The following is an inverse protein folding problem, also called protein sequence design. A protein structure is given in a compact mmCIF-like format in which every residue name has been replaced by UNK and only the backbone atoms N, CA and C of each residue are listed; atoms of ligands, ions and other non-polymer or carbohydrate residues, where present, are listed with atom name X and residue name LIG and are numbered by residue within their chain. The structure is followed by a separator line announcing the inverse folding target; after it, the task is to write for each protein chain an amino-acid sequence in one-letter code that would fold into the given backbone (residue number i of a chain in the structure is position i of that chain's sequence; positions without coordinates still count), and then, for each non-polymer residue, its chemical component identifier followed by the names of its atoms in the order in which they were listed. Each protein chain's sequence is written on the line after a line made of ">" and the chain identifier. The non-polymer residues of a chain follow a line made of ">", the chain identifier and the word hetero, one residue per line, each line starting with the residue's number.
data_IF_951484492106
#
_entry.id   IF_951484492106
#
_cell.length_a   1.000
_cell.length_b   1.000
_cell.length_c   1.000
_cell.angle_alpha   90.00
_cell.angle_beta   90.00
_cell.angle_gamma   90.00
#
_symmetry.space_group_name_H-M   'P 1'
#
loop_
_entity.id
_entity.type
_entity.pdbx_description
1 polymer ?
#
# COMPACT_ATOMS: atom_id res chain seq x y z
N UNK A 1 10.53 -36.99 -53.10
CA UNK A 1 11.58 -36.28 -51.74
C UNK A 1 10.61 -35.44 -50.57
N UNK A 2 9.78 -36.25 -49.79
CA UNK A 2 8.52 -35.08 -48.82
C UNK A 2 8.10 -35.62 -47.55
N UNK A 3 9.83 -35.88 -47.06
CA UNK A 3 9.40 -36.95 -45.37
C UNK A 3 10.31 -35.87 -44.27
N UNK A 4 11.14 -34.94 -44.87
CA UNK A 4 11.55 -33.91 -44.01
C UNK A 4 11.01 -32.75 -43.03
N UNK A 5 9.77 -32.25 -43.91
CA UNK A 5 8.92 -31.32 -42.92
C UNK A 5 8.11 -32.01 -41.85
N UNK A 6 7.58 -33.09 -41.67
CA UNK A 6 6.77 -33.57 -40.94
C UNK A 6 7.53 -34.41 -39.49
N UNK A 7 8.82 -34.15 -39.79
CA UNK A 7 9.75 -34.61 -38.39
C UNK A 7 10.26 -33.36 -38.10
N UNK A 8 10.37 -32.26 -38.08
CA UNK A 8 10.93 -31.41 -37.78
C UNK A 8 9.52 -30.28 -37.07
N UNK A 9 8.86 -30.08 -37.85
CA UNK A 9 7.02 -29.69 -36.96
C UNK A 9 7.13 -30.59 -35.52
N UNK A 10 6.95 -31.85 -35.95
CA UNK A 10 6.70 -32.54 -34.78
C UNK A 10 7.86 -32.52 -33.50
N UNK A 11 9.04 -32.02 -33.38
CA UNK A 11 10.15 -31.39 -32.60
C UNK A 11 10.21 -30.35 -32.57
N UNK A 12 9.55 -29.52 -33.30
CA UNK A 12 9.30 -27.72 -32.55
C UNK A 12 7.91 -27.98 -31.72
N UNK A 13 6.89 -28.73 -31.92
CA UNK A 13 5.88 -28.60 -30.91
C UNK A 13 6.24 -29.97 -29.46
N UNK A 14 6.84 -30.51 -29.61
CA UNK A 14 7.44 -31.06 -28.55
C UNK A 14 8.43 -29.85 -27.69
N UNK A 15 9.26 -28.94 -28.07
CA UNK A 15 10.05 -28.41 -27.45
C UNK A 15 9.00 -27.17 -27.03
N UNK A 16 8.03 -26.65 -27.78
CA UNK A 16 7.16 -25.67 -27.32
C UNK A 16 6.16 -26.29 -25.97
N UNK A 17 5.93 -27.46 -26.47
CA UNK A 17 5.02 -28.17 -24.90
C UNK A 17 5.89 -28.31 -23.93
N UNK A 18 7.15 -28.62 -23.81
CA UNK A 18 8.06 -28.97 -22.69
C UNK A 18 9.05 -27.56 -22.20
N UNK A 19 8.60 -26.20 -23.43
CA UNK A 19 8.94 -24.74 -22.47
C UNK A 19 7.73 -24.25 -21.95
N UNK A 20 6.43 -24.56 -22.32
CA UNK A 20 5.16 -24.45 -21.48
C UNK A 20 5.33 -24.96 -20.40
N UNK A 21 5.05 -26.59 -20.57
CA UNK A 21 5.35 -26.85 -18.92
C UNK A 21 6.32 -26.35 -17.93
N UNK A 22 7.93 -26.01 -18.68
CA UNK A 22 8.72 -25.76 -17.29
C UNK A 22 8.68 -24.15 -17.20
N UNK A 23 7.74 -23.36 -17.72
CA UNK A 23 7.55 -21.89 -17.49
C UNK A 23 6.43 -22.25 -16.37
N UNK A 24 5.12 -22.77 -17.03
CA UNK A 24 4.48 -23.05 -15.61
C UNK A 24 4.85 -23.56 -13.91
N UNK A 25 5.95 -24.25 -13.85
CA UNK A 25 6.47 -25.26 -13.31
C UNK A 25 7.63 -23.53 -12.29
N UNK A 26 7.96 -23.07 -12.58
CA UNK A 26 8.77 -21.97 -12.01
C UNK A 26 7.97 -20.42 -11.78
N UNK A 27 7.02 -20.22 -12.55
CA UNK A 27 5.93 -18.86 -11.89
C UNK A 27 5.60 -19.63 -10.67
N UNK A 28 5.55 -18.51 -9.43
CA UNK A 28 5.12 -18.74 -8.49
C UNK A 28 3.82 -18.25 -8.16
N UNK A 29 3.22 -19.50 -8.06
CA UNK A 29 1.44 -19.58 -7.23
C UNK A 29 0.88 -17.76 -6.86
N UNK A 30 0.48 -17.41 -7.09
CA UNK A 30 0.14 -15.72 -6.91
C UNK A 30 -1.02 -16.45 -5.87
N UNK A 31 -0.84 -16.81 -4.73
CA UNK A 31 -1.67 -16.83 -3.68
C UNK A 31 -2.12 -15.97 -2.95
N UNK A 32 -3.74 -16.17 -3.23
CA UNK A 32 -4.90 -15.34 -3.34
C UNK A 32 -4.86 -14.80 -1.79
N UNK A 33 -4.92 -13.37 -1.50
CA UNK A 33 -4.69 -13.38 0.32
C UNK A 33 -5.98 -14.23 0.85
N UNK A 34 -5.69 -14.73 1.47
CA UNK A 34 -7.17 -15.52 2.44
C UNK A 34 -8.16 -14.10 3.10
N UNK A 35 -8.94 -14.20 3.14
CA UNK A 35 -10.13 -13.27 3.59
C UNK A 35 -9.86 -13.09 4.87
N UNK A 36 -8.90 -12.41 5.27
CA UNK A 36 -9.23 -11.91 7.31
C UNK A 36 -10.29 -11.82 7.70
N UNK A 37 -10.37 -12.46 9.11
CA UNK A 37 -11.59 -12.72 9.91
C UNK A 37 -11.74 -10.87 10.28
N UNK A 38 -13.17 -10.56 10.05
CA UNK A 38 -12.97 -9.18 10.61
C UNK A 38 -12.39 -8.77 12.02
N UNK A 39 -12.01 -7.94 12.17
CA UNK A 39 -10.71 -7.01 13.51
C UNK A 39 -11.76 -6.79 14.76
N UNK A 40 -12.16 -7.51 15.77
CA UNK A 40 -12.73 -7.29 16.80
C UNK A 40 -12.21 -5.84 17.37
N UNK A 41 -11.10 -5.56 17.50
CA UNK A 41 -10.75 -4.31 18.07
C UNK A 41 -9.18 -3.21 17.57
N UNK A 42 -9.48 -2.68 17.76
CA UNK A 42 -8.04 -1.26 16.70
C UNK A 42 -8.18 -0.44 17.39
N UNK A 43 -6.39 -0.59 17.83
CA UNK A 43 -5.69 0.36 18.46
C UNK A 43 -4.79 1.55 17.32
N UNK A 44 -5.25 2.63 17.15
CA UNK A 44 -4.46 3.26 16.39
C UNK A 44 -3.13 4.10 17.21
N UNK A 45 -2.08 3.94 16.84
CA UNK A 45 -1.38 5.11 17.47
C UNK A 45 -0.60 6.01 15.91
N UNK A 46 -0.65 7.16 16.47
CA UNK A 46 -0.28 8.83 15.57
C UNK A 46 0.99 9.25 15.97
N UNK A 47 1.82 9.04 15.56
CA UNK A 47 3.55 9.85 15.76
C UNK A 47 3.06 11.12 15.21
N UNK A 48 2.34 12.65 15.75
CA UNK A 48 2.46 13.80 14.60
C UNK A 48 3.61 14.27 14.24
N UNK A 49 3.61 14.61 12.83
CA UNK A 49 4.75 15.56 12.50
C UNK A 49 5.96 14.19 11.75
N UNK A 50 5.80 12.54 12.87
CA UNK A 50 6.76 11.41 12.35
C UNK A 50 7.04 11.32 11.00
N UNK A 51 7.36 11.77 10.13
CA UNK A 51 8.32 11.18 8.74
C UNK A 51 9.28 10.59 9.10
N UNK A 52 9.51 10.22 7.78
CA UNK A 52 10.71 9.22 7.82
C UNK A 52 12.26 9.55 8.17
N UNK A 53 12.43 10.54 8.65
CA UNK A 53 13.41 11.68 9.18
C UNK A 53 13.58 11.57 10.53
N UNK A 54 12.39 11.35 10.89
CA UNK A 54 12.18 11.25 12.65
C UNK A 54 12.08 9.79 13.20
N UNK A 55 11.42 8.79 12.28
CA UNK A 55 12.06 7.58 12.31
C UNK A 55 13.48 7.15 12.30
N UNK A 56 14.18 7.66 11.70
CA UNK A 56 15.39 7.58 11.25
C UNK A 56 16.32 7.70 12.30
N UNK A 57 16.12 9.17 12.62
CA UNK A 57 16.55 9.57 14.13
C UNK A 57 16.25 9.13 15.67
N UNK A 58 15.17 8.53 15.72
CA UNK A 58 15.13 7.38 16.58
C UNK A 58 15.59 5.91 16.37
N UNK A 59 15.64 5.32 15.47
CA UNK A 59 16.77 4.17 15.33
C UNK A 59 18.06 4.55 15.43
N UNK A 60 19.07 5.72 14.87
CA UNK A 60 20.36 6.43 15.57
C UNK A 60 20.28 6.22 17.07
N UNK A 61 19.07 7.12 17.88
CA UNK A 61 19.11 6.90 19.43
C UNK A 61 19.11 5.74 20.07
N UNK A 62 18.42 4.95 19.75
CA UNK A 62 18.11 3.73 20.14
C UNK A 62 19.15 2.64 20.17
N UNK A 63 19.82 2.96 18.94
CA UNK A 63 21.14 1.98 18.20
C UNK A 63 20.79 0.78 17.49
N UNK A 64 19.41 0.93 17.03
CA UNK A 64 18.54 -0.69 16.45
C UNK A 64 17.46 -0.13 16.06
N UNK A 65 16.57 -1.01 15.44
CA UNK A 65 15.35 -0.99 15.12
C UNK A 65 14.38 -0.49 15.83
N UNK A 66 12.99 -0.07 15.55
CA UNK A 66 11.95 0.67 15.77
C UNK A 66 11.09 -0.42 16.59
N UNK A 67 10.22 -0.36 17.38
CA UNK A 67 9.35 -1.59 17.29
C UNK A 67 8.22 -1.88 16.20
N UNK A 68 8.38 -0.17 16.16
CA UNK A 68 7.16 -0.30 14.47
C UNK A 68 7.65 -1.07 13.06
N UNK A 69 9.21 -0.90 13.27
CA UNK A 69 9.79 -1.65 12.20
C UNK A 69 9.51 -2.87 12.41
N UNK A 70 8.97 -3.52 13.26
CA UNK A 70 8.79 -5.49 12.88
C UNK A 70 7.57 -5.91 12.86
N UNK A 71 6.24 -4.52 12.07
CA UNK A 71 5.49 -5.08 11.56
C UNK A 71 5.27 -5.43 9.89
N UNK A 72 4.58 -6.60 10.07
CA UNK A 72 4.72 -7.00 8.58
C UNK A 72 4.24 -6.45 7.40
N UNK A 73 3.38 -5.40 7.40
CA UNK A 73 2.79 -4.46 6.75
C UNK A 73 3.16 -2.65 6.74
N UNK A 74 3.86 -2.75 5.78
CA UNK A 74 4.50 -1.01 5.60
C UNK A 74 3.79 -0.24 5.04
N UNK A 75 3.34 0.59 4.08
CA UNK A 75 2.66 0.77 3.06
C UNK A 75 3.14 2.70 3.58
N UNK A 76 2.94 3.39 2.40
CA UNK A 76 2.66 5.15 2.23
C UNK A 76 1.70 5.84 2.12
N UNK A 77 1.38 6.95 2.64
CA UNK A 77 -0.04 7.74 2.55
C UNK A 77 0.00 9.20 2.17
N UNK A 78 -0.51 9.71 1.11
CA UNK A 78 -0.69 11.00 0.71
C UNK A 78 -1.49 11.77 1.67
N UNK A 79 -0.52 12.64 2.39
CA UNK A 79 -1.08 13.51 3.19
C UNK A 79 -1.51 14.71 2.88
N UNK A 80 -1.53 15.35 1.52
CA UNK A 80 -2.26 16.97 1.21
C UNK A 80 -3.61 16.64 2.02
N UNK A 81 -3.78 18.04 1.89
CA UNK A 81 -5.50 18.67 2.28
C UNK A 81 -5.94 19.03 1.21
N UNK A 82 -7.85 19.25 1.15
CA UNK A 82 -8.16 19.77 0.03
C UNK A 82 -8.68 21.01 0.64
N UNK A 83 -7.45 22.42 0.67
CA UNK A 83 -7.21 23.01 1.12
C UNK A 83 -7.50 24.18 -0.64
N UNK A 84 -7.67 25.53 -0.68
CA UNK A 84 -7.75 26.34 -1.54
C UNK A 84 -6.70 27.07 -2.00
N UNK A 85 -6.09 27.43 -0.80
CA UNK A 85 -4.55 27.98 -0.79
C UNK A 85 -3.47 27.25 -0.91
N UNK A 86 -3.19 26.05 0.89
CA UNK A 86 -2.07 25.32 0.64
C UNK A 86 -2.24 23.83 0.20
N UNK A 87 -2.08 23.88 -0.81
CA UNK A 87 -2.40 22.52 -1.71
C UNK A 87 -1.95 21.27 -1.19
N UNK A 88 -0.93 21.24 -0.76
CA UNK A 88 0.40 20.28 -0.82
C UNK A 88 0.63 19.92 0.99
N UNK A 89 0.45 20.75 1.30
CA UNK A 89 1.13 20.82 2.90
C UNK A 89 0.11 20.71 4.06
N UNK A 90 -0.38 19.88 4.70
CA UNK A 90 -1.85 19.69 5.94
C UNK A 90 -1.17 19.96 7.04
N UNK A 91 -2.05 21.02 8.01
CA UNK A 91 -2.16 20.69 8.85
C UNK A 91 -2.19 19.65 9.69
N UNK A 92 -2.01 19.16 11.40
CA UNK A 92 -2.70 18.56 12.20
C UNK A 92 -4.20 17.99 12.73
N UNK A 93 -4.71 19.14 12.18
CA UNK A 93 -6.46 19.23 12.40
C UNK A 93 -6.96 18.53 11.01
N UNK A 94 -6.70 18.86 9.60
CA UNK A 94 -6.91 17.96 8.69
C UNK A 94 -6.98 17.06 8.50
N UNK A 95 -5.73 16.54 8.70
CA UNK A 95 -4.96 14.91 8.82
C UNK A 95 -6.09 14.36 9.75
N UNK A 96 -6.01 14.89 11.37
CA UNK A 96 -6.94 13.72 11.68
C UNK A 96 -8.14 14.08 11.23
N UNK A 97 -8.98 14.90 10.69
CA UNK A 97 -10.31 15.17 10.56
C UNK A 97 -10.16 13.79 9.23
N UNK A 98 -9.34 13.70 8.46
CA UNK A 98 -9.29 12.84 7.26
C UNK A 98 -9.30 11.51 7.82
N UNK A 99 -8.19 10.97 9.16
CA UNK A 99 -7.91 10.29 9.57
C UNK A 99 -9.52 9.14 10.20
N UNK A 100 -9.84 10.25 10.74
CA UNK A 100 -11.50 9.83 11.73
C UNK A 100 -12.54 9.48 11.06
N UNK A 101 -12.76 10.54 9.94
CA UNK A 101 -14.00 10.38 8.58
C UNK A 101 -13.99 9.89 7.42
N UNK A 102 -12.38 9.78 7.00
CA UNK A 102 -12.45 9.33 5.47
C UNK A 102 -12.39 10.88 4.71
N UNK A 103 -12.72 12.01 4.93
CA UNK A 103 -13.18 12.86 4.67
C UNK A 103 -11.76 14.11 4.46
N UNK A 104 -11.09 14.23 3.28
CA UNK A 104 -10.18 15.47 3.11
C UNK A 104 -11.20 16.82 3.42
N UNK A 105 -10.00 17.42 3.83
CA UNK A 105 -10.57 18.87 4.62
C UNK A 105 -9.70 20.29 3.98
N UNK A 106 -9.71 21.38 4.43
CA UNK A 106 -9.12 22.42 4.38
C UNK A 106 -8.53 22.79 5.63
N UNK A 107 -6.96 22.86 5.57
CA UNK A 107 -6.52 23.39 6.90
C UNK A 107 -7.12 23.80 8.22
N UNK A 108 -6.43 23.88 9.44
CA UNK A 108 -7.26 24.31 10.45
C UNK A 108 -8.58 23.55 10.95
N UNK A 109 -9.53 22.82 9.47
CA UNK A 109 -10.20 22.16 10.01
C UNK A 109 -10.55 21.28 10.76
N UNK A 110 -11.66 21.40 11.67
CA UNK A 110 -12.17 19.97 12.58
C UNK A 110 -13.05 19.55 12.45
N UNK A 111 -13.19 18.05 11.42
CA UNK A 111 -14.89 17.53 11.50
C UNK A 111 -15.63 18.09 10.84
N UNK A 112 -14.91 18.74 9.90
CA UNK A 112 -16.03 19.74 8.67
C UNK A 112 -15.48 19.08 7.20
N UNK A 113 -16.59 19.14 6.27
CA UNK A 113 -15.63 19.08 4.52
C UNK A 113 -15.62 20.78 4.52
N UNK A 114 -15.36 20.78 2.70
CA UNK A 114 -14.87 22.09 2.02
C UNK A 114 -15.79 22.81 2.69
N UNK A 115 -17.04 22.26 2.14
CA UNK A 115 -17.93 23.41 2.27
C UNK A 115 -18.63 23.83 3.81
N UNK A 116 -17.53 23.45 4.81
CA UNK A 116 -17.82 23.79 6.29
C UNK A 116 -19.24 23.20 6.89
N UNK A 117 -19.47 21.78 6.03
CA UNK A 117 -20.50 21.25 7.05
C UNK A 117 -20.30 20.23 7.89
N UNK A 118 -20.82 19.83 8.88
CA UNK A 118 -20.27 18.69 9.56
C UNK A 118 -20.24 17.29 8.95
N UNK A 119 -19.14 16.43 9.26
CA UNK A 119 -19.06 15.53 8.86
C UNK A 119 -18.57 14.19 10.39
N UNK A 120 -19.32 13.10 9.76
CA UNK A 120 -19.47 11.86 10.80
C UNK A 120 -17.83 11.16 11.14
N UNK A 121 -17.87 10.72 11.81
CA UNK A 121 -16.80 10.03 12.80
C UNK A 121 -17.37 8.43 12.06
N UNK A 122 -16.23 7.42 11.62
CA UNK A 122 -16.74 6.34 11.05
C UNK A 122 -16.49 5.23 11.99
#
# INVERSE_FOLDING_TARGET
>A
MRFSARRSVGLLVILLTVVCLTLTAVLPAVQAATPSAPAQNVILLIGDGMGYGQMTLGRIVEGGALTMDSFTYNGTVSTYPNDPVEKWVTDSAAAATAIATGVKTYNAAISVDVNKQPVKLN
#
